data_IF_004427529133
#
_entry.id   IF_004427529133
#
_cell.length_a   1.000
_cell.length_b   1.000
_cell.length_c   1.000
_cell.angle_alpha   90.00
_cell.angle_beta   90.00
_cell.angle_gamma   90.00
#
_symmetry.space_group_name_H-M   'P 1'
#
loop_
_entity.id
_entity.type
_entity.pdbx_description
1 polymer ?
#
# COMPACT_ATOMS: atom_id res chain seq x y z
N UNK A 1 6.68 19.46 26.09
CA UNK A 1 5.67 18.34 25.62
C UNK A 1 4.73 18.33 25.05
N UNK A 2 5.00 18.44 23.59
CA UNK A 2 3.73 18.24 22.61
C UNK A 2 2.63 16.84 22.80
N UNK A 3 1.20 16.75 23.50
CA UNK A 3 1.08 15.44 23.44
C UNK A 3 -0.40 15.78 22.37
N UNK A 4 0.15 15.78 21.52
CA UNK A 4 -1.02 15.59 20.15
C UNK A 4 -1.77 14.65 20.64
N UNK A 5 -3.00 14.74 20.64
CA UNK A 5 -4.56 14.06 21.04
C UNK A 5 -3.88 13.20 19.70
N UNK A 6 -4.02 11.94 19.96
CA UNK A 6 -3.80 10.44 18.79
C UNK A 6 -5.64 10.74 18.91
N UNK A 7 -6.16 11.01 17.55
CA UNK A 7 -7.67 11.14 17.01
C UNK A 7 -7.69 9.48 16.87
N UNK A 8 -8.93 8.95 16.84
CA UNK A 8 -9.44 7.63 17.05
C UNK A 8 -9.36 7.61 15.07
N UNK A 9 -9.82 6.43 14.91
CA UNK A 9 -9.65 6.00 13.60
C UNK A 9 -10.82 6.72 12.58
N UNK A 10 -12.16 6.67 12.85
CA UNK A 10 -13.02 7.28 12.43
C UNK A 10 -12.82 8.95 11.71
N UNK A 11 -12.66 9.45 13.26
CA UNK A 11 -12.09 10.78 13.17
C UNK A 11 -10.82 11.40 12.42
N UNK A 12 -9.44 10.32 12.09
CA UNK A 12 -8.21 10.29 11.27
C UNK A 12 -8.66 9.89 9.85
N UNK A 13 -9.50 9.01 9.52
CA UNK A 13 -10.65 8.95 8.07
C UNK A 13 -11.37 10.08 7.40
N UNK A 14 -12.30 11.15 8.55
CA UNK A 14 -12.70 12.43 7.74
C UNK A 14 -11.65 13.27 8.21
N UNK A 15 -10.89 13.47 8.88
CA UNK A 15 -9.91 14.44 8.92
C UNK A 15 -8.67 15.08 8.46
N UNK A 16 -7.82 13.86 8.50
CA UNK A 16 -6.64 13.71 8.39
C UNK A 16 -6.51 13.54 6.38
N UNK A 17 -5.15 14.42 6.20
CA UNK A 17 -5.14 14.89 4.34
C UNK A 17 -6.43 16.40 4.43
N UNK A 18 -6.57 16.62 5.46
CA UNK A 18 -7.23 17.72 4.92
C UNK A 18 -6.33 19.01 4.33
N UNK A 19 -7.12 19.11 3.45
CA UNK A 19 -6.15 20.19 2.44
C UNK A 19 -6.57 22.03 2.73
N UNK A 20 -5.96 22.59 3.11
CA UNK A 20 -6.62 24.23 3.53
C UNK A 20 -5.99 24.66 2.06
N UNK A 21 -7.52 25.44 1.53
CA UNK A 21 -7.49 26.14 0.47
C UNK A 21 -7.94 27.93 0.20
N UNK A 22 -7.72 28.15 -0.83
CA UNK A 22 -7.87 29.79 0.01
C UNK A 22 -9.30 30.03 -0.04
N UNK A 23 -10.20 29.14 -0.57
CA UNK A 23 -11.81 29.52 -0.76
C UNK A 23 -12.72 28.77 0.81
N UNK A 24 -12.22 28.38 1.08
CA UNK A 24 -12.32 27.53 2.67
C UNK A 24 -12.93 26.09 2.30
N UNK A 25 -13.14 25.91 1.06
CA UNK A 25 -13.87 24.39 0.92
C UNK A 25 -13.51 23.65 1.86
N UNK A 26 -14.52 22.67 2.01
CA UNK A 26 -14.76 21.04 2.79
C UNK A 26 -13.93 20.04 2.08
N UNK A 27 -14.27 20.04 0.99
CA UNK A 27 -13.64 19.25 0.00
C UNK A 27 -12.32 19.91 -0.13
N UNK A 28 -11.36 18.45 -0.69
CA UNK A 28 -10.20 18.96 -0.98
C UNK A 28 -10.46 19.69 -2.77
N UNK A 29 -9.92 20.50 -3.27
CA UNK A 29 -9.58 20.87 -4.62
C UNK A 29 -8.90 19.34 -5.50
N UNK A 30 -9.98 20.13 -6.63
CA UNK A 30 -8.89 18.75 -7.59
C UNK A 30 -8.05 19.51 -8.64
N UNK A 31 -7.06 19.32 -8.15
CA UNK A 31 -5.38 19.91 -9.60
C UNK A 31 -5.82 19.15 -10.94
N UNK A 32 -6.32 19.41 -11.49
CA UNK A 32 -6.73 18.10 -12.51
C UNK A 32 -5.40 18.95 -13.58
N UNK A 33 -4.38 18.83 -13.70
CA UNK A 33 -2.50 19.87 -14.42
C UNK A 33 -1.49 18.90 -14.75
N UNK A 34 -1.11 19.22 -15.09
CA UNK A 34 0.22 18.11 -15.42
C UNK A 34 1.31 18.45 -14.78
N UNK A 35 1.30 19.57 -15.38
CA UNK A 35 2.70 20.78 -14.41
C UNK A 35 1.77 22.08 -13.81
N UNK A 36 2.79 22.69 -13.09
CA UNK A 36 3.04 23.75 -12.45
C UNK A 36 3.94 24.83 -12.62
N UNK A 37 3.26 26.14 -12.63
CA UNK A 37 4.08 27.31 -13.26
C UNK A 37 4.85 27.53 -11.81
N UNK A 38 6.12 27.96 -11.97
CA UNK A 38 6.70 28.87 -11.68
C UNK A 38 6.96 30.30 -11.57
N UNK A 39 6.89 31.22 -10.25
CA UNK A 39 7.05 32.46 -10.13
C UNK A 39 8.47 33.30 -11.00
N UNK A 40 9.94 32.11 -10.98
CA UNK A 40 10.65 32.86 -11.47
C UNK A 40 11.42 31.35 -12.36
N UNK A 41 12.33 31.77 -13.07
CA UNK A 41 13.33 30.73 -13.32
C UNK A 41 14.17 30.31 -12.16
N UNK A 42 14.84 30.95 -11.08
CA UNK A 42 15.30 30.56 -9.83
C UNK A 42 14.30 29.47 -9.09
N UNK A 43 13.13 30.01 -8.93
CA UNK A 43 12.40 29.22 -8.46
C UNK A 43 12.37 27.86 -8.61
N UNK A 44 11.80 27.59 -10.40
CA UNK A 44 11.93 26.33 -10.87
C UNK A 44 13.07 25.36 -10.81
N UNK A 45 14.63 25.72 -10.52
CA UNK A 45 16.08 25.33 -10.32
C UNK A 45 16.09 25.18 -8.85
N UNK A 46 15.57 25.68 -7.77
CA UNK A 46 15.26 25.42 -6.47
C UNK A 46 14.42 23.94 -6.51
N UNK A 47 13.29 24.29 -6.71
CA UNK A 47 12.43 22.82 -6.47
C UNK A 47 13.00 21.75 -7.61
N UNK A 48 13.64 21.93 -8.87
CA UNK A 48 14.23 20.86 -9.23
C UNK A 48 15.55 20.05 -8.65
N UNK A 49 15.92 21.21 -7.96
CA UNK A 49 17.13 20.88 -7.25
C UNK A 49 16.67 20.06 -5.62
N UNK A 50 15.41 20.21 -5.63
CA UNK A 50 15.33 19.57 -4.00
C UNK A 50 15.12 21.00 -2.79
N UNK A 51 15.39 22.32 -3.23
CA UNK A 51 16.09 23.10 -2.34
C UNK A 51 15.02 23.60 -1.82
N UNK A 52 13.88 23.85 -2.50
CA UNK A 52 12.78 24.54 -2.50
C UNK A 52 11.72 23.45 -2.34
N UNK A 53 10.43 23.17 -1.30
CA UNK A 53 9.37 22.53 -1.57
C UNK A 53 8.55 23.39 -2.57
N UNK A 54 7.54 22.08 -2.71
CA UNK A 54 6.27 22.49 -4.08
C UNK A 54 6.13 21.74 -5.22
N UNK A 55 5.13 22.07 -5.89
CA UNK A 55 4.99 21.22 -7.17
C UNK A 55 5.28 21.86 -8.36
N UNK A 56 5.83 20.71 -8.99
CA UNK A 56 6.42 21.05 -10.29
C UNK A 56 5.46 19.75 -11.34
N UNK A 57 5.30 19.05 -11.49
CA UNK A 57 4.85 17.76 -12.41
C UNK A 57 4.42 16.61 -11.43
N UNK A 58 2.83 16.67 -12.06
CA UNK A 58 1.84 15.36 -11.34
C UNK A 58 2.75 13.94 -10.98
N UNK A 59 3.31 13.84 -11.59
CA UNK A 59 4.02 12.28 -11.60
C UNK A 59 4.92 12.54 -10.35
N UNK A 60 5.20 13.70 -10.21
CA UNK A 60 6.17 14.02 -8.91
C UNK A 60 5.38 14.11 -7.54
N UNK A 61 4.02 14.52 -8.03
CA UNK A 61 3.38 14.94 -6.89
C UNK A 61 2.44 15.87 -7.60
N UNK A 62 0.94 15.72 -6.60
CA UNK A 62 -0.36 16.77 -6.77
C UNK A 62 -0.84 17.12 -5.90
N UNK A 63 -1.53 18.12 -5.36
CA UNK A 63 -1.62 18.05 -3.54
C UNK A 63 -3.37 17.76 -3.96
N UNK A 64 -3.97 17.65 -4.80
CA UNK A 64 -5.17 16.34 -4.84
C UNK A 64 -4.72 14.96 -4.19
N UNK A 65 -3.77 14.79 -4.88
CA UNK A 65 -2.77 13.31 -4.65
C UNK A 65 -2.40 13.04 -3.00
N UNK A 66 -1.79 14.17 -2.42
CA UNK A 66 -0.72 14.24 -1.40
C UNK A 66 -2.16 13.87 -0.29
N UNK A 67 -3.32 14.78 -0.09
CA UNK A 67 -4.17 14.65 0.88
C UNK A 67 -4.93 13.42 1.05
N UNK A 68 -4.55 12.75 -0.36
CA UNK A 68 -5.02 11.11 0.22
C UNK A 68 -3.67 10.07 0.92
N UNK A 69 -2.77 10.46 0.46
CA UNK A 69 -1.58 9.86 0.96
C UNK A 69 -1.26 10.32 2.38
N UNK A 70 -1.59 11.47 2.51
CA UNK A 70 -1.51 12.00 4.20
C UNK A 70 -2.90 11.24 4.71
N UNK A 71 -3.34 10.93 4.20
CA UNK A 71 -4.58 10.15 4.95
C UNK A 71 -4.38 8.64 5.29
N UNK A 72 -4.01 8.22 4.06
CA UNK A 72 -3.58 6.77 4.00
C UNK A 72 -2.55 6.14 5.11
N UNK A 73 -1.32 7.23 4.76
CA UNK A 73 -0.22 7.39 6.06
C UNK A 73 -0.70 7.40 7.03
N UNK A 74 -1.84 8.13 7.77
CA UNK A 74 -1.90 8.56 8.81
C UNK A 74 -3.38 7.24 9.23
N UNK A 75 -3.65 6.75 8.57
CA UNK A 75 -4.65 5.54 8.62
C UNK A 75 -3.66 3.68 8.90
N UNK A 76 -2.66 3.63 8.03
CA UNK A 76 -1.94 2.62 8.56
C UNK A 76 -1.16 2.79 9.36
N UNK A 77 -0.79 4.27 10.21
CA UNK A 77 0.07 4.63 11.12
C UNK A 77 1.15 4.74 10.18
N UNK A 78 1.92 4.97 9.25
CA UNK A 78 2.74 4.96 8.57
C UNK A 78 3.37 6.02 8.31
N UNK A 79 4.71 6.62 8.12
CA UNK A 79 5.25 8.09 8.08
C UNK A 79 4.66 8.72 6.73
N UNK A 80 4.60 7.95 5.77
CA UNK A 80 4.23 9.10 4.69
C UNK A 80 3.41 7.55 3.62
N UNK A 81 2.83 7.59 2.50
CA UNK A 81 2.37 7.24 1.73
C UNK A 81 2.56 7.92 -0.15
N UNK A 82 2.38 7.05 -0.97
CA UNK A 82 2.55 7.13 -2.42
C UNK A 82 1.44 6.53 -3.03
N UNK A 83 0.48 7.41 -3.89
CA UNK A 83 -0.40 6.42 -5.01
C UNK A 83 -0.39 6.34 -6.10
N UNK A 84 -0.77 4.99 -6.32
CA UNK A 84 -0.22 4.78 -7.98
C UNK A 84 -1.90 4.54 -8.86
N UNK A 85 -1.84 4.25 -9.73
CA UNK A 85 -2.95 4.33 -10.66
C UNK A 85 -3.20 2.46 -10.49
N UNK A 86 -2.37 2.07 -10.03
CA UNK A 86 -3.57 0.49 -9.95
C UNK A 86 -2.40 -0.31 -8.22
N UNK A 87 -3.19 -0.92 -7.79
CA UNK A 87 -2.19 -1.96 -7.20
C UNK A 87 -1.22 -2.68 -7.63
N UNK A 88 -1.39 -2.58 -9.23
CA UNK A 88 0.27 -3.46 -10.14
C UNK A 88 0.71 -2.10 -10.47
N UNK A 89 0.88 -1.19 -10.29
CA UNK A 89 1.18 0.04 -10.42
C UNK A 89 2.56 0.41 -9.09
N UNK A 90 1.84 -0.19 -7.55
CA UNK A 90 1.88 -0.09 -6.47
C UNK A 90 3.00 -0.84 -6.15
N UNK A 91 2.67 -2.01 -6.16
CA UNK A 91 3.30 -3.31 -5.92
C UNK A 91 4.29 -3.00 -6.66
N UNK A 92 4.73 -3.39 -7.97
CA UNK A 92 6.09 -3.40 -8.66
C UNK A 92 7.06 -2.39 -8.51
N UNK A 93 6.37 -0.42 -8.14
CA UNK A 93 7.52 0.02 -7.80
C UNK A 93 7.88 0.02 -6.30
N UNK A 94 7.13 -0.48 -5.47
CA UNK A 94 7.77 -1.05 -3.68
C UNK A 94 8.64 -2.39 -4.35
N UNK A 95 8.51 -3.32 -5.13
CA UNK A 95 9.50 -3.95 -5.27
C UNK A 95 10.84 -4.16 -6.19
N UNK A 96 10.68 -3.07 -7.17
CA UNK A 96 11.62 -2.31 -7.91
C UNK A 96 12.92 -1.28 -6.89
N UNK A 97 11.89 -0.46 -6.16
CA UNK A 97 12.68 -0.05 -4.95
C UNK A 97 13.51 -0.83 -3.66
N UNK A 98 13.34 -2.10 -3.85
CA UNK A 98 13.78 -2.79 -2.77
C UNK A 98 14.94 -4.01 -3.39
N UNK A 99 14.72 -4.39 -4.57
CA UNK A 99 15.92 -4.95 -5.03
C UNK A 99 16.51 -4.87 -6.32
N UNK A 100 18.13 -5.06 -6.40
CA UNK A 100 18.69 -5.52 -7.68
C UNK A 100 18.66 -6.55 -8.62
N UNK A 101 19.09 -6.17 -9.92
CA UNK A 101 19.39 -7.53 -10.15
C UNK A 101 20.82 -8.90 -9.22
N UNK A 102 20.53 -9.76 -8.73
CA UNK A 102 21.27 -10.78 -7.82
C UNK A 102 20.46 -10.72 -6.86
N UNK A 103 19.56 -9.59 -6.33
CA UNK A 103 18.93 -9.80 -4.82
C UNK A 103 17.94 -11.52 -5.09
N UNK A 104 17.26 -11.83 -3.97
CA UNK A 104 16.74 -12.84 -3.80
C UNK A 104 15.22 -12.20 -2.85
N UNK A 105 13.79 -12.63 -3.33
CA UNK A 105 13.02 -12.20 -2.78
C UNK A 105 12.04 -13.79 -2.64
N UNK A 106 11.68 -13.80 -0.83
CA UNK A 106 10.95 -15.05 -0.38
C UNK A 106 9.84 -14.36 -0.25
N UNK A 107 8.49 -15.03 -0.88
CA UNK A 107 6.92 -15.50 -0.66
C UNK A 107 6.33 -16.48 -0.64
N UNK A 108 5.30 -15.67 0.29
CA UNK A 108 4.08 -16.88 -0.02
C UNK A 108 3.81 -17.54 -1.47
N UNK A 109 3.64 -18.97 -1.47
CA UNK A 109 3.13 -19.46 -2.46
C UNK A 109 1.28 -18.99 -3.10
N UNK A 110 0.88 -18.63 -1.88
CA UNK A 110 -0.28 -18.16 -2.62
C UNK A 110 -0.48 -16.91 -2.54
N UNK A 111 -0.84 -16.36 -3.49
CA UNK A 111 -0.46 -14.86 -3.61
C UNK A 111 -1.85 -14.47 -4.94
N UNK A 112 -1.98 -13.11 -5.09
CA UNK A 112 -3.17 -12.78 -6.21
C UNK A 112 -2.21 -13.18 -7.58
N UNK A 113 -2.65 -13.34 -8.46
CA UNK A 113 -2.62 -14.33 -9.66
C UNK A 113 -1.80 -13.31 -10.35
N UNK A 114 -1.97 -11.21 -10.27
CA UNK A 114 -1.06 -10.90 -11.42
C UNK A 114 0.06 -10.68 -10.83
N UNK A 115 0.20 -10.57 -8.82
CA UNK A 115 1.28 -10.11 -8.06
C UNK A 115 2.40 -12.16 -8.33
N UNK A 116 1.56 -12.48 -8.52
CA UNK A 116 2.02 -14.11 -8.73
C UNK A 116 3.21 -13.83 -10.01
N UNK A 117 2.62 -13.99 -10.97
CA UNK A 117 2.67 -13.53 -12.69
C UNK A 117 4.03 -12.76 -12.58
N UNK A 118 3.77 -11.38 -12.37
CA UNK A 118 5.58 -10.37 -11.42
C UNK A 118 6.23 -11.09 -10.96
N UNK A 119 6.00 -11.83 -9.94
CA UNK A 119 7.18 -12.52 -9.51
C UNK A 119 8.27 -13.44 -10.01
N UNK A 120 7.07 -14.50 -10.33
CA UNK A 120 7.64 -15.98 -11.47
C UNK A 120 8.23 -15.49 -12.82
N UNK A 121 7.63 -14.13 -13.46
CA UNK A 121 7.52 -14.03 -14.90
C UNK A 121 8.75 -12.43 -15.12
N UNK A 122 8.00 -11.51 -14.12
CA UNK A 122 8.21 -9.73 -14.46
C UNK A 122 10.14 -10.06 -13.47
N UNK A 123 10.06 -9.95 -12.39
CA UNK A 123 11.66 -9.90 -11.64
C UNK A 123 12.57 -10.98 -11.69
N UNK A 124 11.88 -12.62 -12.08
CA UNK A 124 12.92 -13.03 -12.22
C UNK A 124 14.04 -12.92 -14.10
N UNK A 125 12.80 -12.16 -15.17
CA UNK A 125 13.34 -11.69 -15.60
C UNK A 125 14.78 -10.63 -16.25
N UNK A 126 14.75 -9.86 -14.92
CA UNK A 126 15.86 -9.11 -14.53
C UNK A 126 16.60 -9.45 -13.17
N UNK A 127 16.92 -10.91 -13.46
CA UNK A 127 17.84 -11.08 -12.77
C UNK A 127 17.82 -11.37 -11.20
N UNK A 128 16.43 -11.17 -10.40
CA UNK A 128 16.24 -11.50 -9.34
C UNK A 128 15.79 -12.94 -8.78
N UNK A 129 15.83 -13.25 -7.97
CA UNK A 129 15.53 -14.66 -7.91
C UNK A 129 14.57 -14.43 -6.98
N UNK A 130 13.76 -15.26 -6.94
CA UNK A 130 12.17 -15.89 -6.52
C UNK A 130 12.39 -17.12 -5.78
N UNK A 131 11.74 -17.31 -4.45
CA UNK A 131 11.28 -18.45 -3.90
C UNK A 131 10.05 -18.28 -3.36
N UNK A 132 9.17 -18.62 -3.74
CA UNK A 132 7.35 -19.18 -3.43
C UNK A 132 7.49 -20.42 -2.33
N UNK A 133 7.07 -19.87 -1.06
CA UNK A 133 6.66 -21.21 -0.46
C UNK A 133 5.39 -21.01 0.51
N UNK A 134 5.30 -21.81 1.42
CA UNK A 134 3.98 -21.88 2.58
C UNK A 134 4.62 -20.67 3.23
N UNK A 135 4.72 -19.58 3.66
CA UNK A 135 4.90 -18.79 5.33
C UNK A 135 4.32 -19.20 6.46
N UNK A 136 3.07 -19.86 6.29
CA UNK A 136 2.20 -20.79 7.51
C UNK A 136 2.94 -21.17 8.54
N UNK A 137 4.01 -22.37 7.75
CA UNK A 137 4.96 -22.42 8.86
C UNK A 137 6.25 -21.69 8.21
N UNK A 138 6.47 -21.22 9.69
CA UNK A 138 7.48 -20.43 9.50
C UNK A 138 9.47 -21.02 9.41
N UNK A 139 9.02 -22.33 9.66
CA UNK A 139 10.66 -22.92 9.44
C UNK A 139 11.12 -22.89 7.83
N UNK A 140 9.76 -22.74 7.07
CA UNK A 140 9.98 -22.98 5.51
C UNK A 140 10.77 -21.25 5.12
N UNK A 141 10.26 -19.81 5.76
CA UNK A 141 11.02 -19.15 6.01
C UNK A 141 12.64 -19.25 6.34
N UNK A 142 12.96 -19.77 7.32
CA UNK A 142 14.07 -20.01 7.63
C UNK A 142 14.84 -20.37 6.88
N UNK A 143 14.36 -21.25 6.55
CA UNK A 143 15.07 -21.83 5.52
C UNK A 143 15.55 -21.98 4.19
N UNK A 144 14.68 -20.90 3.97
CA UNK A 144 14.44 -19.90 2.44
C UNK A 144 14.97 -18.50 2.41
N UNK A 145 15.48 -17.73 3.55
CA UNK A 145 16.61 -16.57 4.09
C UNK A 145 18.00 -17.04 3.64
N UNK A 146 18.78 -16.09 2.80
CA UNK A 146 19.79 -16.37 2.37
C UNK A 146 20.49 -14.82 2.66
N UNK A 147 21.38 -14.15 2.63
CA UNK A 147 22.40 -13.05 2.42
C UNK A 147 22.08 -12.40 1.39
N UNK A 148 21.59 -12.86 0.63
CA UNK A 148 20.95 -12.08 -0.91
C UNK A 148 19.49 -12.11 -0.20
N UNK A 149 18.44 -12.45 0.58
CA UNK A 149 17.24 -11.84 0.53
C UNK A 149 17.09 -10.85 0.91
N UNK A 150 16.43 -9.62 0.19
CA UNK A 150 15.79 -8.41 0.46
C UNK A 150 14.67 -7.94 0.63
N UNK A 151 13.59 -8.87 0.27
CA UNK A 151 12.40 -8.59 0.34
C UNK A 151 11.85 -10.33 1.32
N UNK A 152 10.86 -9.98 2.03
CA UNK A 152 9.96 -11.00 2.39
C UNK A 152 8.48 -10.87 1.88
N UNK A 153 7.64 -11.07 1.12
CA UNK A 153 6.53 -10.63 0.66
C UNK A 153 5.25 -11.41 0.25
N UNK A 154 4.15 -11.11 1.14
CA UNK A 154 3.04 -11.65 1.49
C UNK A 154 2.00 -10.99 1.60
N UNK A 155 1.14 -11.36 1.20
CA UNK A 155 -0.89 -11.08 1.75
C UNK A 155 -1.95 -11.68 2.53
N UNK A 156 -2.27 -11.18 3.59
CA UNK A 156 -2.94 -11.73 4.20
C UNK A 156 -4.14 -11.20 4.83
N UNK A 157 -5.50 -11.64 4.67
CA UNK A 157 -5.99 -12.85 4.42
C UNK A 157 -5.28 -13.00 2.61
N UNK A 158 -4.91 -14.25 2.19
CA UNK A 158 -5.02 -14.45 0.81
C UNK A 158 -5.40 -14.48 0.31
N UNK A 159 -5.81 -14.05 -1.17
CA UNK A 159 -6.92 -14.19 -2.61
C UNK A 159 -6.27 -15.52 -3.05
N UNK A 160 -7.28 -16.54 -3.32
CA UNK A 160 -8.64 -16.44 -2.94
C UNK A 160 -9.23 -17.34 -1.47
N UNK A 161 -8.23 -18.08 -1.15
CA UNK A 161 -8.19 -18.91 -0.10
C UNK A 161 -7.98 -18.43 1.16
N UNK A 162 -8.18 -17.65 1.80
CA UNK A 162 -8.64 -16.74 2.94
C UNK A 162 -7.68 -17.17 4.01
N UNK A 163 -6.36 -17.35 3.64
CA UNK A 163 -4.95 -18.41 4.09
C UNK A 163 -4.79 -17.05 5.47
N UNK A 164 -4.52 -17.33 6.33
CA UNK A 164 -3.95 -16.09 7.74
C UNK A 164 -2.49 -16.47 7.86
N UNK A 165 -1.75 -15.60 7.51
CA UNK A 165 -0.06 -15.31 7.74
C UNK A 165 -0.24 -14.10 9.17
N UNK A 166 0.88 -14.79 9.98
CA UNK A 166 1.33 -14.46 10.85
C UNK A 166 2.25 -12.86 10.55
N UNK A 167 1.87 -11.90 10.58
CA UNK A 167 2.71 -10.78 10.23
C UNK A 167 3.63 -10.52 11.18
N UNK A 168 3.64 -10.42 12.72
CA UNK A 168 4.44 -10.33 13.79
C UNK A 168 5.83 -11.33 13.93
N UNK A 169 5.16 -12.49 13.50
CA UNK A 169 6.01 -13.72 13.60
C UNK A 169 6.94 -13.88 12.43
N UNK A 170 6.62 -13.73 11.61
CA UNK A 170 7.09 -13.34 10.01
C UNK A 170 8.18 -12.21 9.78
N UNK A 171 7.66 -11.31 10.29
CA UNK A 171 8.23 -9.72 10.28
C UNK A 171 10.22 -10.02 11.56
N UNK A 172 9.19 -10.45 12.60
CA UNK A 172 10.62 -11.12 13.78
C UNK A 172 11.35 -11.78 13.15
N UNK A 173 11.21 -12.72 12.31
CA UNK A 173 12.42 -13.55 11.76
C UNK A 173 13.13 -13.20 10.76
N UNK A 174 11.98 -12.66 9.93
CA UNK A 174 13.47 -12.31 8.72
C UNK A 174 13.83 -10.76 8.99
N UNK A 175 14.07 -9.80 10.24
CA UNK A 175 14.37 -9.06 10.95
C UNK A 175 15.62 -9.67 11.91
N UNK A 176 15.19 -10.44 12.64
CA UNK A 176 16.14 -11.41 13.30
C UNK A 176 17.53 -11.93 12.13
N UNK A 177 16.80 -12.55 10.98
CA UNK A 177 18.42 -13.08 10.38
C UNK A 177 19.08 -12.02 9.35
N UNK A 178 18.38 -10.87 9.17
CA UNK A 178 18.93 -9.27 8.69
C UNK A 178 17.74 -8.61 8.70
N UNK A 179 18.30 -7.19 9.69
CA UNK A 179 17.92 -6.26 10.13
C UNK A 179 17.35 -5.18 8.29
N UNK A 180 18.14 -5.31 7.23
CA UNK A 180 17.40 -4.67 6.14
C UNK A 180 16.51 -5.52 5.00
N UNK A 181 16.14 -6.79 5.56
CA UNK A 181 15.46 -7.26 4.79
C UNK A 181 13.85 -6.39 4.73
N UNK A 182 13.39 -6.22 3.58
CA UNK A 182 11.69 -5.74 3.63
C UNK A 182 10.69 -6.61 3.54
N UNK A 183 10.38 -6.20 4.76
CA UNK A 183 9.02 -7.49 4.89
C UNK A 183 7.61 -6.11 4.35
N UNK A 184 7.11 -6.81 2.90
CA UNK A 184 6.41 -6.04 2.46
C UNK A 184 4.88 -7.01 2.37
N UNK A 185 3.91 -6.38 3.07
CA UNK A 185 2.38 -6.84 3.20
C UNK A 185 1.52 -6.23 2.48
N UNK A 186 0.76 -7.25 1.56
CA UNK A 186 -0.50 -6.87 1.07
C UNK A 186 -1.65 -6.63 1.72
N UNK A 187 -2.23 -5.56 2.28
CA UNK A 187 -3.05 -5.16 3.47
C UNK A 187 -4.37 -4.70 2.07
N UNK A 188 -4.55 -5.38 1.38
CA UNK A 188 -6.02 -4.91 0.41
C UNK A 188 -7.09 -5.41 0.88
N UNK A 189 -7.15 -6.79 1.40
CA UNK A 189 -8.21 -7.11 2.04
C UNK A 189 -9.03 -6.85 3.39
N UNK A 190 -8.09 -6.97 4.27
CA UNK A 190 -8.46 -5.99 5.80
C UNK A 190 -8.32 -4.97 5.78
N UNK A 191 -7.44 -3.89 5.08
CA UNK A 191 -7.66 -2.42 5.09
C UNK A 191 -6.73 -1.90 6.16
N UNK A 192 -6.43 -0.92 6.70
CA UNK A 192 -6.23 -0.13 7.98
C UNK A 192 -6.85 0.04 8.85
N UNK A 193 -8.36 -0.55 8.79
CA UNK A 193 -9.61 -0.53 9.80
C UNK A 193 -9.37 -2.01 10.69
N UNK A 194 -9.37 -3.18 9.82
CA UNK A 194 -9.21 -4.33 10.43
C UNK A 194 -7.32 -4.61 10.56
N UNK A 195 -6.82 -4.28 9.99
CA UNK A 195 -5.04 -4.91 10.38
C UNK A 195 -4.38 -3.65 10.05
N UNK A 196 -3.30 -3.27 10.73
CA UNK A 196 -2.13 -2.56 10.48
C UNK A 196 -1.02 -3.23 10.45
N UNK A 197 -0.62 -3.62 9.08
CA UNK A 197 0.79 -4.41 9.13
C UNK A 197 2.01 -4.05 9.80
N UNK A 198 2.62 -2.53 9.87
CA UNK A 198 3.20 -1.53 10.11
C UNK A 198 3.27 -1.70 11.82
N UNK A 199 1.91 -1.61 12.51
CA UNK A 199 2.35 -2.13 13.74
C UNK A 199 2.36 -3.39 14.85
N UNK A 200 2.92 -4.03 13.32
CA UNK A 200 3.12 -5.73 13.48
C UNK A 200 4.37 -5.85 13.09
N UNK A 201 5.10 -4.88 12.70
CA UNK A 201 6.01 -4.89 12.81
C UNK A 201 6.75 -5.22 11.19
N UNK A 202 5.98 -5.26 10.17
CA UNK A 202 6.09 -5.00 8.42
C UNK A 202 6.57 -3.69 8.33
N UNK A 203 7.55 -3.60 7.34
CA UNK A 203 8.43 -2.39 6.81
C UNK A 203 7.23 -1.13 6.15
N UNK A 204 6.78 -2.34 4.66
CA UNK A 204 6.01 -1.70 3.99
C UNK A 204 4.36 -2.41 3.50
N UNK A 205 3.24 -1.59 3.06
CA UNK A 205 2.38 -2.10 3.20
C UNK A 205 1.61 -1.46 1.64
N UNK A 206 1.08 -1.94 1.07
CA UNK A 206 0.81 -2.01 -0.23
C UNK A 206 -0.74 -2.61 -0.19
N UNK A 207 -1.52 -1.62 -1.39
CA UNK A 207 -2.93 -2.26 -1.24
C UNK A 207 -3.28 -2.03 -2.57
N UNK A 208 -3.88 -2.71 -3.50
CA UNK A 208 -5.00 -2.70 -4.22
C UNK A 208 -6.61 -1.38 -4.22
N UNK A 209 -6.14 -0.32 -3.82
CA UNK A 209 -7.49 0.50 -3.26
C UNK A 209 -8.05 0.37 -4.31
N UNK A 210 -8.31 0.35 -5.44
CA UNK A 210 -9.44 -0.69 -6.29
C UNK A 210 -10.48 -1.10 -5.18
N UNK A 211 -10.38 -1.62 -4.72
CA UNK A 211 -11.36 -2.77 -3.56
C UNK A 211 -11.70 -1.98 -2.57
N UNK A 212 -11.51 -1.74 -1.17
CA UNK A 212 -12.23 -1.44 0.23
C UNK A 212 -11.96 -0.64 0.13
N UNK A 213 -10.48 0.21 -0.27
CA UNK A 213 -10.07 1.50 0.26
C UNK A 213 -11.50 2.64 -0.41
N UNK A 214 -11.67 2.48 -1.36
CA UNK A 214 -12.04 2.97 -2.49
C UNK A 214 -13.49 2.98 -2.61
N UNK A 215 -13.82 1.25 -2.60
CA UNK A 215 -15.34 0.88 -1.98
C UNK A 215 -16.49 1.22 -2.78
N UNK A 216 -16.47 1.57 -4.13
CA UNK A 216 -17.41 2.21 -5.12
C UNK A 216 -17.37 1.58 -6.37
N UNK A 217 -16.85 0.69 -6.60
CA UNK A 217 -16.27 0.15 -7.92
C UNK A 217 -15.86 0.83 -9.33
N UNK A 218 -15.45 2.33 -9.03
CA UNK A 218 -15.59 3.40 -10.22
C UNK A 218 -14.14 4.01 -10.46
N UNK A 219 -12.85 3.20 -9.31
CA UNK A 219 -11.63 3.43 -9.40
C UNK A 219 -10.59 1.94 -9.41
N UNK A 220 -9.54 2.70 -10.18
CA UNK A 220 -8.90 1.91 -10.00
C UNK A 220 -7.45 2.21 -9.52
N UNK A 221 -6.92 2.05 -8.63
CA UNK A 221 -5.57 2.69 -8.18
C UNK A 221 -4.78 1.84 -6.96
N UNK A 222 -3.77 1.71 -6.48
CA UNK A 222 -3.19 1.29 -5.80
C UNK A 222 -2.33 2.02 -4.50
N UNK A 223 -1.69 1.99 -3.41
CA UNK A 223 -1.01 2.51 -2.22
C UNK A 223 0.20 2.01 -1.87
N UNK A 224 1.29 2.64 -1.80
CA UNK A 224 2.28 2.26 -0.76
C UNK A 224 2.55 2.93 0.29
N UNK A 225 2.59 1.96 1.19
CA UNK A 225 2.60 2.99 3.16
C UNK A 225 3.78 2.00 3.55
N UNK A 226 4.51 3.42 4.19
CA UNK A 226 5.88 3.25 4.73
C UNK A 226 6.76 4.17 5.70
N UNK A 227 8.33 4.09 6.19
CA UNK A 227 8.82 5.37 6.21
C UNK A 227 9.01 6.01 5.54
N UNK A 228 9.25 7.07 5.60
CA UNK A 228 9.13 8.42 4.71
C UNK A 228 10.05 8.69 3.92
N UNK A 229 11.55 8.14 4.20
CA UNK A 229 12.76 7.82 2.70
C UNK A 229 12.55 6.64 1.88
N UNK A 230 11.83 6.03 2.52
CA UNK A 230 11.36 4.75 1.28
C UNK A 230 9.93 5.15 0.56
N UNK A 231 9.10 5.81 0.84
CA UNK A 231 8.45 6.35 0.06
C UNK A 231 8.49 6.65 -0.87
N UNK A 232 9.66 8.19 -0.09
CA UNK A 232 10.76 9.03 -1.71
C UNK A 232 10.82 8.15 -2.73
N UNK A 233 11.72 7.33 -2.00
CA UNK A 233 12.75 6.39 -2.93
C UNK A 233 11.63 5.70 -3.85
N UNK A 234 10.34 5.24 -3.38
CA UNK A 234 9.23 4.27 -4.53
C UNK A 234 8.77 5.66 -5.49
N UNK A 235 8.40 6.49 -4.84
CA UNK A 235 8.16 7.87 -5.75
C UNK A 235 9.01 8.14 -6.63
N UNK A 236 10.39 8.42 -6.53
CA UNK A 236 11.47 9.21 -7.56
C UNK A 236 12.24 7.72 -8.10
N UNK A 237 11.84 6.97 -7.90
CA UNK A 237 12.68 5.57 -8.63
C UNK A 237 11.40 4.95 -9.06
N UNK A 238 10.42 3.87 -8.10
CA UNK A 238 9.52 2.93 -8.69
C UNK A 238 8.38 3.56 -9.20
N UNK A 239 7.88 4.64 -8.99
CA UNK A 239 7.10 5.38 -9.85
C UNK A 239 7.39 6.15 -10.83
N UNK A 240 8.36 6.88 -10.26
CA UNK A 240 8.14 8.26 -11.80
C UNK A 240 9.47 7.38 -12.96
N UNK A 241 10.52 6.65 -12.46
CA UNK A 241 11.07 6.19 -13.36
C UNK A 241 10.98 4.85 -14.06
N UNK A 242 10.40 3.98 -13.15
CA UNK A 242 10.05 2.76 -13.98
C UNK A 242 8.83 2.87 -14.31
N UNK A 243 7.67 2.61 -13.42
CA UNK A 243 6.25 2.44 -13.75
C UNK A 243 5.52 3.37 -14.28
N UNK A 244 5.90 4.72 -14.29
CA UNK A 244 5.25 5.77 -14.60
C UNK A 244 3.17 5.48 -14.18
N UNK A 245 3.05 4.69 -13.32
CA UNK A 245 2.01 4.35 -13.21
C UNK A 245 1.08 5.68 -12.01
N UNK A 246 0.92 6.74 -12.34
CA UNK A 246 0.12 7.98 -11.51
C UNK A 246 -0.91 8.26 -11.64
N UNK A 247 -1.80 7.92 -10.65
CA UNK A 247 -2.75 8.39 -10.68
C UNK A 247 -3.33 9.70 -10.43
N UNK A 248 -4.35 9.84 -11.59
CA UNK A 248 -5.16 11.19 -11.81
C UNK A 248 -5.97 11.79 -10.58
N UNK A 249 -5.66 13.00 -10.12
CA UNK A 249 -6.12 13.83 -9.43
C UNK A 249 -7.82 13.78 -9.16
N UNK A 250 -8.17 13.82 -10.37
CA UNK A 250 -9.60 13.21 -10.34
C UNK A 250 -10.38 11.57 -9.23
N UNK A 251 -9.57 10.36 -9.71
CA UNK A 251 -9.37 9.56 -8.75
C UNK A 251 -9.06 9.36 -7.72
N UNK A 252 -7.81 10.33 -7.19
CA UNK A 252 -7.80 10.91 -6.15
C UNK A 252 -8.66 11.19 -4.99
N UNK A 253 -9.18 12.33 -5.84
CA UNK A 253 -10.45 12.63 -5.20
C UNK A 253 -11.83 12.01 -4.72
N UNK A 254 -11.92 10.96 -5.68
CA UNK A 254 -12.92 9.78 -5.69
C UNK A 254 -12.54 9.18 -4.50
N UNK A 255 -11.25 8.55 -4.42
CA UNK A 255 -10.84 7.74 -3.20
C UNK A 255 -10.97 8.56 -1.48
N UNK A 256 -10.78 9.69 -2.16
CA UNK A 256 -10.58 10.98 -0.61
C UNK A 256 -11.94 10.45 0.23
N UNK A 257 -13.12 10.73 -0.92
CA UNK A 257 -14.74 10.77 -0.61
C UNK A 257 -15.02 9.52 0.06
N UNK A 258 -14.67 8.24 -0.92
CA UNK A 258 -14.79 6.69 -0.47
C UNK A 258 -14.49 6.53 0.80
N UNK A 259 -12.87 6.86 1.09
CA UNK A 259 -12.24 6.02 2.40
C UNK A 259 -12.97 7.09 3.78
N UNK A 260 -14.00 8.29 2.99
CA UNK A 260 -14.87 8.72 4.58
C UNK A 260 -15.93 7.72 5.59
N UNK A 261 -15.86 6.84 4.32
CA UNK A 261 -17.06 5.51 5.05
C UNK A 261 -16.20 4.49 5.08
N UNK A 262 -15.40 4.41 5.08
CA UNK A 262 -14.52 2.98 5.05
C UNK A 262 -14.79 1.69 6.60
N UNK A 263 -15.20 2.38 7.39
CA UNK A 263 -14.73 2.24 8.67
C UNK A 263 -16.16 1.29 8.72
N UNK A 264 -17.93 2.56 8.67
CA UNK A 264 -18.85 1.59 8.41
C UNK A 264 -19.42 0.63 7.73
N UNK A 265 -18.56 0.54 6.08
CA UNK A 265 -18.56 -0.22 5.12
C UNK A 265 -18.06 -1.62 5.30
N UNK A 266 -16.91 -2.00 5.84
CA UNK A 266 -16.11 -2.50 6.46
C UNK A 266 -16.53 -3.64 7.84
N UNK A 267 -17.43 -2.50 9.00
CA UNK A 267 -18.17 -3.59 9.87
C UNK A 267 -19.10 -3.75 9.23
N UNK A 268 -20.10 -3.55 8.29
CA UNK A 268 -21.25 -4.19 7.57
C UNK A 268 -20.83 -5.07 6.64
N UNK A 269 -19.78 -4.92 6.19
CA UNK A 269 -19.09 -6.31 4.97
C UNK A 269 -18.87 -7.47 6.08
N UNK A 270 -17.91 -7.53 7.08
CA UNK A 270 -17.69 -8.58 8.20
C UNK A 270 -18.88 -8.92 9.12
N UNK A 271 -20.12 -8.06 9.44
CA UNK A 271 -21.01 -8.82 9.81
C UNK A 271 -21.62 -9.64 8.59
N UNK A 272 -22.15 -8.99 7.49
CA UNK A 272 -22.45 -9.84 6.38
C UNK A 272 -22.00 -11.07 5.96
N UNK A 273 -20.81 -10.82 6.05
CA UNK A 273 -19.64 -12.02 5.34
C UNK A 273 -19.78 -13.31 6.71
N UNK A 274 -20.19 -13.08 8.08
CA UNK A 274 -20.35 -13.92 9.40
C UNK A 274 -21.66 -14.43 8.99
N UNK A 275 -22.35 -13.98 8.51
CA UNK A 275 -24.15 -14.50 8.33
C UNK A 275 -23.97 -15.54 7.39
N UNK A 276 -23.38 -15.04 6.20
CA UNK A 276 -23.43 -15.73 4.76
C UNK A 276 -22.65 -17.36 5.21
N UNK A 277 -21.43 -17.13 5.70
CA UNK A 277 -20.61 -18.29 6.48
C UNK A 277 -21.39 -19.09 7.51
N UNK A 278 -21.57 -18.93 8.25
CA UNK A 278 -23.09 -19.53 9.00
C UNK A 278 -24.11 -20.25 8.76
N UNK A 279 -24.54 -19.43 7.54
CA UNK A 279 -25.55 -20.00 6.34
C UNK A 279 -25.51 -21.16 6.21
N UNK A 280 -24.08 -21.02 5.16
CA UNK A 280 -23.38 -22.01 4.34
C UNK A 280 -23.03 -23.27 4.62
N UNK A 281 -22.43 -22.71 6.37
CA UNK A 281 -22.13 -24.41 7.09
C UNK A 281 -23.02 -25.24 7.28
N UNK A 282 -24.02 -24.84 7.86
CA UNK A 282 -25.22 -25.72 7.89
C UNK A 282 -26.23 -26.13 6.55
N UNK A 283 -25.72 -25.74 5.52
CA UNK A 283 -26.31 -25.93 4.00
C UNK A 283 -26.30 -27.14 3.74
N UNK A 284 -27.39 -27.82 3.39
CA UNK A 284 -27.15 -29.31 2.94
C UNK A 284 -26.50 -29.07 1.41
N UNK A 285 -26.20 -28.84 0.49
CA UNK A 285 -25.87 -28.59 -0.59
C UNK A 285 -24.11 -27.68 -0.43
N UNK A 286 -23.66 -27.94 0.62
CA UNK A 286 -22.41 -27.32 0.85
C UNK A 286 -21.42 -28.21 1.72
N UNK A 287 -20.07 -29.25 1.38
CA UNK A 287 -19.65 -29.92 2.11
C UNK A 287 -18.46 -29.19 3.00
N UNK A 288 -17.79 -27.97 3.07
CA UNK A 288 -17.01 -27.32 3.94
C UNK A 288 -17.15 -25.85 3.57
N UNK A 289 -16.85 -24.96 4.61
CA UNK A 289 -16.60 -23.47 4.66
C UNK A 289 -15.23 -23.00 4.82
N UNK A 290 -14.22 -22.39 4.31
CA UNK A 290 -13.38 -21.73 4.78
C UNK A 290 -13.60 -20.26 4.83
N UNK A 291 -13.84 -19.99 6.60
CA UNK A 291 -13.74 -18.38 6.75
C UNK A 291 -13.71 -17.81 8.28
#
# INVERSE_FOLDING_TARGET
MNTEKKFGFATRQIHAGHMENAAGSLCAPIYQTSTFAFSTVQQGGARFAGEEGGYIYTRLGNPTLGAVEEKLASLEGGEAAMAAASGMGAIPSALWTSVVAGDEIVADETLYGCTYALLNHGMTKFGVKVTLTDLSDIENLKKNLTDKTRVVYFETPCNPTLKLLDIELIAKTAHAFNPDIRVIVDNTFCTPYLQRPLELGADVVVHSATKYLNGHGDVIAGIVVGKADFISQCRMFGLKDMTGAVLSPFDAFLMARGLKTLDIRMERHCANAQKVAAFFTSHPAVAKVYY
#
